data_IF_519862535560
#
_entry.id   IF_519862535560
#
_cell.length_a   1.000
_cell.length_b   1.000
_cell.length_c   1.000
_cell.angle_alpha   90.00
_cell.angle_beta   90.00
_cell.angle_gamma   90.00
#
_symmetry.space_group_name_H-M   'P 1'
#
loop_
_entity.id
_entity.type
_entity.pdbx_description
1 polymer ?
#
# COMPACT_ATOMS: atom_id res chain seq x y z
N UNK A 1 38.61 -20.08 -15.25
CA UNK A 1 37.54 -19.41 -15.36
C UNK A 1 36.31 -19.97 -14.84
N UNK A 2 35.51 -19.50 -13.26
CA UNK A 2 34.79 -20.73 -12.73
C UNK A 2 33.34 -19.21 -12.57
N UNK A 3 31.92 -19.43 -13.01
CA UNK A 3 31.10 -18.78 -13.37
C UNK A 3 30.14 -19.24 -11.92
N UNK A 4 29.84 -18.06 -10.99
CA UNK A 4 28.65 -18.40 -9.57
C UNK A 4 27.45 -18.46 -10.53
N UNK A 5 27.24 -20.28 -9.83
CA UNK A 5 25.58 -20.19 -10.58
C UNK A 5 24.19 -20.07 -9.29
N UNK A 6 23.69 -19.07 -9.81
CA UNK A 6 22.38 -18.68 -8.47
C UNK A 6 22.09 -19.94 -7.25
N UNK A 7 21.63 -21.05 -8.60
CA UNK A 7 21.29 -22.50 -8.07
C UNK A 7 22.21 -22.96 -6.87
N UNK A 8 23.16 -22.42 -6.46
CA UNK A 8 24.04 -23.07 -5.53
C UNK A 8 24.01 -22.53 -4.62
N UNK A 9 23.16 -21.56 -4.37
CA UNK A 9 23.44 -20.71 -2.92
C UNK A 9 21.88 -20.94 -2.10
N UNK A 10 21.91 -21.34 -0.73
CA UNK A 10 20.76 -21.52 0.07
C UNK A 10 19.85 -20.58 -0.10
N UNK A 11 18.67 -20.66 0.03
CA UNK A 11 17.38 -19.86 -0.19
C UNK A 11 17.37 -19.21 1.46
N UNK A 12 17.02 -18.11 1.49
CA UNK A 12 17.23 -17.51 2.61
C UNK A 12 15.88 -17.88 3.88
N UNK A 13 16.13 -18.31 4.65
CA UNK A 13 15.55 -18.95 5.77
C UNK A 13 14.27 -17.80 5.64
N UNK A 14 13.12 -18.74 6.38
CA UNK A 14 11.63 -17.58 6.51
C UNK A 14 11.73 -17.96 8.07
N UNK A 15 11.70 -16.44 9.00
CA UNK A 15 11.68 -16.55 10.10
C UNK A 15 9.81 -16.32 10.76
N UNK A 16 10.05 -17.58 12.00
CA UNK A 16 8.78 -17.87 12.27
C UNK A 16 8.60 -17.77 13.85
N UNK A 17 7.15 -17.63 14.34
CA UNK A 17 7.42 -17.46 16.02
C UNK A 17 6.18 -17.95 16.04
N UNK A 18 4.63 -18.15 15.97
CA UNK A 18 3.98 -18.16 15.45
C UNK A 18 3.65 -19.52 14.80
N UNK A 19 2.94 -20.90 14.15
CA UNK A 19 2.51 -21.50 13.27
C UNK A 19 0.64 -21.27 13.16
N UNK A 20 0.24 -21.90 12.20
CA UNK A 20 -0.80 -21.34 11.48
C UNK A 20 -1.99 -22.08 12.14
N UNK A 21 -1.67 -22.77 13.02
CA UNK A 21 -2.39 -23.01 14.21
C UNK A 21 -2.41 -22.54 15.38
N UNK A 22 -1.73 -21.49 15.88
CA UNK A 22 -1.84 -20.57 16.39
C UNK A 22 -0.89 -21.09 17.92
N UNK A 23 0.35 -22.01 17.34
CA UNK A 23 0.81 -22.49 18.46
C UNK A 23 2.39 -21.91 18.14
N UNK A 24 2.92 -21.11 19.42
CA UNK A 24 4.45 -20.91 19.33
C UNK A 24 5.36 -22.12 19.23
N UNK A 25 6.68 -21.66 17.98
CA UNK A 25 7.12 -22.71 17.21
C UNK A 25 8.83 -22.03 17.81
N UNK A 26 8.53 -20.66 18.31
CA UNK A 26 10.29 -20.29 18.21
C UNK A 26 10.19 -20.41 20.17
N UNK A 27 11.24 -21.33 20.59
CA UNK A 27 11.36 -21.64 21.69
C UNK A 27 11.94 -20.46 22.75
N UNK A 28 12.36 -19.39 22.19
CA UNK A 28 12.94 -18.17 22.89
C UNK A 28 12.20 -16.84 22.90
N UNK A 29 11.13 -17.30 22.13
CA UNK A 29 9.96 -16.37 21.95
C UNK A 29 8.72 -16.01 22.80
N UNK A 30 9.03 -14.65 23.75
CA UNK A 30 8.31 -13.88 24.70
C UNK A 30 7.28 -12.91 24.57
N UNK A 31 6.02 -12.76 24.27
CA UNK A 31 5.34 -11.38 23.76
C UNK A 31 5.77 -10.55 25.12
N UNK A 32 5.73 -9.40 24.67
CA UNK A 32 6.51 -8.03 24.99
C UNK A 32 4.89 -7.18 24.77
N UNK A 33 3.93 -7.61 24.88
CA UNK A 33 2.78 -6.99 24.78
C UNK A 33 2.08 -7.63 25.98
N UNK A 34 1.43 -6.37 26.65
CA UNK A 34 0.06 -7.11 27.08
C UNK A 34 -0.92 -7.72 26.71
N UNK A 35 -1.72 -8.77 27.23
CA UNK A 35 -3.26 -8.98 26.63
C UNK A 35 -4.25 -8.15 26.14
N UNK A 36 -4.40 -6.99 26.71
CA UNK A 36 -4.90 -5.57 26.09
C UNK A 36 -4.53 -5.31 25.16
N UNK A 37 -3.27 -5.15 24.62
CA UNK A 37 -2.84 -4.19 23.68
C UNK A 37 -2.54 -5.51 22.44
N UNK A 38 -2.54 -6.89 23.05
CA UNK A 38 -2.50 -6.98 21.81
C UNK A 38 -4.28 -7.25 21.23
N UNK A 39 -5.32 -6.95 21.55
CA UNK A 39 -6.53 -7.57 22.01
C UNK A 39 -6.66 -6.12 20.95
N UNK A 40 -6.11 -4.81 21.34
CA UNK A 40 -6.61 -3.57 20.70
C UNK A 40 -5.90 -3.90 19.10
N UNK A 41 -4.73 -4.60 19.15
CA UNK A 41 -4.13 -4.61 17.44
C UNK A 41 -4.71 -5.29 16.63
N UNK A 42 -5.18 -6.76 17.39
CA UNK A 42 -5.81 -7.76 17.04
C UNK A 42 -7.35 -6.80 16.16
N UNK A 43 -8.39 -5.72 17.44
CA UNK A 43 -9.40 -5.12 16.44
C UNK A 43 -9.17 -4.27 15.56
N UNK A 44 -7.28 -3.60 15.25
CA UNK A 44 -6.96 -2.65 14.47
C UNK A 44 -7.15 -3.84 12.72
N UNK A 45 -6.44 -4.88 13.14
CA UNK A 45 -6.62 -5.78 11.80
C UNK A 45 -8.27 -6.03 11.55
N UNK A 46 -9.25 -6.43 12.77
CA UNK A 46 -10.66 -6.75 12.29
C UNK A 46 -11.42 -5.79 11.78
N UNK A 47 -11.15 -4.29 12.23
CA UNK A 47 -11.30 -3.19 11.85
C UNK A 47 -10.94 -2.58 10.23
N UNK A 48 -9.64 -3.35 9.68
CA UNK A 48 -9.42 -2.63 8.65
C UNK A 48 -9.87 -3.96 7.72
N UNK A 49 -10.21 -4.90 8.12
CA UNK A 49 -10.75 -6.20 7.18
C UNK A 49 -12.40 -5.97 6.68
N UNK A 50 -12.88 -5.75 7.88
CA UNK A 50 -14.50 -5.38 8.10
C UNK A 50 -14.66 -3.86 7.15
N UNK A 51 -13.84 -3.02 7.09
CA UNK A 51 -13.73 -1.30 6.18
C UNK A 51 -13.55 -1.99 4.60
N UNK A 52 -12.68 -2.86 4.25
CA UNK A 52 -12.57 -3.11 3.16
C UNK A 52 -13.57 -4.38 2.55
N UNK A 53 -14.26 -4.60 3.43
CA UNK A 53 -15.29 -5.71 2.83
C UNK A 53 -16.69 -4.51 2.31
N UNK A 54 -17.02 -3.53 3.57
CA UNK A 54 -18.00 -2.35 3.11
C UNK A 54 -17.92 -1.57 2.05
N UNK A 55 -17.01 -1.34 1.91
CA UNK A 55 -16.09 -0.32 1.09
C UNK A 55 -15.99 -0.49 -0.32
N UNK A 56 -15.30 -1.93 -0.53
CA UNK A 56 -15.42 -3.16 -1.92
C UNK A 56 -17.06 -3.05 -2.43
N UNK A 57 -18.06 -3.14 -1.23
CA UNK A 57 -19.56 -3.20 -1.75
C UNK A 57 -19.87 -1.60 -2.09
N UNK A 58 -19.60 -0.97 -1.05
CA UNK A 58 -19.86 0.53 -1.51
C UNK A 58 -19.56 0.55 -3.48
N UNK A 59 -18.09 0.44 -3.48
CA UNK A 59 -17.67 0.88 -4.78
C UNK A 59 -18.44 0.12 -5.78
N UNK A 60 -18.97 -1.32 -5.45
CA UNK A 60 -19.65 -2.37 -6.79
C UNK A 60 -21.22 -1.12 -6.80
N UNK A 61 -21.96 -0.71 -5.82
CA UNK A 61 -23.01 0.17 -5.72
C UNK A 61 -22.59 1.74 -6.45
N UNK A 62 -21.42 1.67 -6.68
CA UNK A 62 -20.81 3.36 -7.61
C UNK A 62 -21.63 4.64 -6.50
N UNK A 63 -20.81 3.80 -5.46
CA UNK A 63 -20.89 4.91 -4.10
C UNK A 63 -19.34 5.54 -3.96
N UNK A 64 -18.35 4.96 -4.43
CA UNK A 64 -17.27 5.35 -4.39
C UNK A 64 -16.75 4.99 -5.52
N UNK A 65 -15.91 5.50 -5.98
CA UNK A 65 -15.25 5.76 -7.33
C UNK A 65 -14.14 4.58 -7.37
N UNK A 66 -13.60 4.07 -6.70
CA UNK A 66 -12.27 3.21 -6.54
C UNK A 66 -12.22 2.40 -5.05
N UNK A 67 -11.66 1.27 -4.69
CA UNK A 67 -11.12 0.64 -3.63
C UNK A 67 -10.25 -0.35 -3.69
N UNK A 68 -8.99 -0.45 -2.78
CA UNK A 68 -8.03 -1.54 -2.47
C UNK A 68 -8.57 -1.76 -1.38
N UNK A 69 -8.40 -3.41 -1.48
CA UNK A 69 -8.64 -4.44 -0.18
C UNK A 69 -7.20 -5.00 0.10
N UNK A 70 -7.21 -5.26 1.26
CA UNK A 70 -5.90 -5.75 1.95
C UNK A 70 -6.05 -6.92 2.30
N UNK A 71 -6.70 -7.41 2.28
CA UNK A 71 -6.97 -9.03 2.63
C UNK A 71 -6.01 -9.92 2.33
N UNK A 72 -5.40 -10.54 3.52
CA UNK A 72 -4.76 -11.41 3.63
C UNK A 72 -3.32 -10.65 4.37
N UNK A 73 -3.20 -9.34 3.93
CA UNK A 73 -1.83 -8.57 4.39
C UNK A 73 -2.14 -7.63 5.96
N UNK A 74 -3.18 -8.01 6.37
CA UNK A 74 -2.97 -7.09 7.62
C UNK A 74 -2.04 -7.38 8.87
N UNK A 75 -1.84 -8.19 9.10
CA UNK A 75 -0.48 -8.95 9.88
C UNK A 75 0.61 -8.15 9.37
N UNK A 76 1.12 -7.62 8.12
CA UNK A 76 2.06 -7.29 8.01
C UNK A 76 2.03 -5.77 7.99
N UNK A 77 0.92 -5.16 8.14
CA UNK A 77 0.53 -3.51 8.37
C UNK A 77 0.64 -3.34 9.29
N UNK A 78 -0.16 -4.23 10.40
CA UNK A 78 -0.62 -3.55 11.55
C UNK A 78 0.95 -4.01 12.68
N UNK A 79 1.44 -5.02 12.62
CA UNK A 79 2.43 -5.60 13.49
C UNK A 79 3.66 -4.68 13.35
N UNK A 80 3.93 -3.70 11.86
CA UNK A 80 5.22 -3.60 11.88
C UNK A 80 5.01 -2.08 12.16
N UNK A 81 3.68 -1.43 12.20
CA UNK A 81 3.39 -0.34 12.63
C UNK A 81 3.73 0.04 14.31
N UNK A 82 2.95 -1.63 14.70
CA UNK A 82 2.88 -1.57 16.40
C UNK A 82 4.55 -1.67 16.73
N UNK A 83 5.49 -1.81 15.78
CA UNK A 83 7.00 -1.90 16.21
C UNK A 83 7.32 -0.43 16.22
N UNK A 84 7.14 0.34 15.36
CA UNK A 84 7.42 1.72 15.15
C UNK A 84 7.20 2.82 16.17
N UNK A 85 8.01 3.80 16.56
CA UNK A 85 7.49 4.69 17.48
C UNK A 85 6.78 5.50 16.66
N UNK A 86 6.06 6.30 17.33
CA UNK A 86 5.03 7.51 16.87
C UNK A 86 5.88 8.46 16.15
N UNK A 87 7.14 9.01 16.34
CA UNK A 87 7.98 9.91 15.85
C UNK A 87 8.25 9.72 14.40
N UNK A 88 8.86 8.08 14.55
CA UNK A 88 9.26 7.74 12.98
C UNK A 88 8.06 7.68 11.72
N UNK A 89 9.15 8.25 10.94
CA UNK A 89 8.69 8.70 9.57
C UNK A 89 7.95 7.47 8.93
N UNK A 90 6.60 7.68 8.06
CA UNK A 90 6.43 6.64 7.26
C UNK A 90 6.22 7.25 5.90
N UNK A 91 6.08 6.07 4.94
CA UNK A 91 6.45 6.03 3.55
C UNK A 91 5.47 4.62 3.36
N UNK A 92 4.11 5.04 2.94
CA UNK A 92 3.33 3.91 2.63
C UNK A 92 2.82 3.68 0.86
N UNK A 93 2.78 2.63 0.37
CA UNK A 93 1.91 2.25 -0.33
C UNK A 93 0.68 1.88 -0.37
N UNK A 94 -0.36 1.92 -1.60
CA UNK A 94 -1.91 1.59 -1.53
C UNK A 94 -2.63 1.02 -0.49
N UNK A 95 -1.65 -0.14 -0.14
CA UNK A 95 -2.50 -1.17 0.74
C UNK A 95 -2.07 -1.07 2.29
N UNK A 96 -2.08 -0.33 3.02
CA UNK A 96 -1.29 -0.18 4.54
C UNK A 96 -2.00 0.61 4.92
N UNK A 97 -3.45 0.64 5.02
CA UNK A 97 -4.44 0.59 5.60
C UNK A 97 -4.31 0.13 7.32
N UNK A 98 -3.75 -0.63 7.43
CA UNK A 98 -3.71 -1.28 8.90
C UNK A 98 -2.23 -0.39 9.55
N UNK A 99 -1.78 0.07 8.92
CA UNK A 99 -0.38 1.55 9.04
C UNK A 99 -1.04 2.35 9.64
N UNK A 100 -2.04 3.28 8.96
CA UNK A 100 -2.91 4.55 9.15
C UNK A 100 -3.99 3.96 10.08
N UNK A 101 -4.15 3.09 10.37
CA UNK A 101 -5.37 2.46 11.41
C UNK A 101 -4.65 2.20 12.52
N UNK A 102 -3.81 1.59 12.99
CA UNK A 102 -2.54 1.38 13.80
C UNK A 102 -1.95 3.11 14.78
N UNK A 103 -1.59 3.79 13.63
CA UNK A 103 -1.18 4.78 13.76
C UNK A 103 -2.15 5.94 14.64
N UNK A 104 -3.03 5.93 14.16
CA UNK A 104 -4.42 6.99 14.83
C UNK A 104 -4.82 7.61 14.01
N UNK A 105 -4.80 7.19 12.22
CA UNK A 105 -5.96 7.72 11.54
C UNK A 105 -7.03 6.87 12.01
N UNK A 106 -8.55 8.31 11.83
CA UNK A 106 -10.03 7.96 12.43
C UNK A 106 -10.04 6.78 11.48
N UNK A 107 -11.42 6.29 11.49
CA UNK A 107 -12.32 5.75 10.58
C UNK A 107 -13.14 7.53 9.97
N UNK A 108 -13.34 8.37 10.41
CA UNK A 108 -13.81 9.58 10.06
C UNK A 108 -12.81 10.14 8.76
N UNK A 109 -11.12 9.71 9.15
CA UNK A 109 -10.24 10.12 7.74
C UNK A 109 -10.49 9.32 7.08
N UNK A 110 -10.47 7.90 7.05
CA UNK A 110 -10.33 7.50 5.77
C UNK A 110 -11.90 7.46 5.29
N UNK A 111 -12.95 8.19 5.59
CA UNK A 111 -13.93 8.18 4.56
C UNK A 111 -14.09 9.58 4.08
N UNK A 112 -13.45 10.49 5.06
CA UNK A 112 -13.49 11.72 4.54
C UNK A 112 -12.51 11.83 2.80
N UNK A 113 -11.59 10.49 3.12
CA UNK A 113 -10.68 10.86 1.81
C UNK A 113 -11.05 10.11 0.97
N UNK A 114 -12.12 8.96 1.16
CA UNK A 114 -12.36 7.69 -0.36
C UNK A 114 -14.07 9.03 -0.56
N UNK A 115 -14.42 9.52 0.17
CA UNK A 115 -15.52 10.43 -0.54
C UNK A 115 -15.12 12.00 -1.47
N UNK A 116 -13.47 11.89 -1.14
CA UNK A 116 -12.93 13.69 -1.27
C UNK A 116 -14.21 14.54 -0.97
N UNK A 117 -14.44 14.60 0.42
CA UNK A 117 -14.99 15.89 0.47
C UNK A 117 -14.39 16.77 1.83
N UNK A 118 -15.40 18.10 2.24
CA UNK A 118 -14.54 18.94 3.03
C UNK A 118 -13.61 18.78 3.77
N UNK A 119 -14.01 17.29 4.44
CA UNK A 119 -13.02 17.32 6.17
C UNK A 119 -11.57 16.49 5.36
N UNK A 120 -11.60 16.24 4.16
CA UNK A 120 -9.91 15.43 3.30
C UNK A 120 -9.20 16.71 3.98
N UNK A 121 -8.24 16.10 4.37
CA UNK A 121 -6.95 17.50 4.57
C UNK A 121 -6.41 17.54 3.16
N UNK A 122 -6.40 16.23 2.07
CA UNK A 122 -5.98 16.81 0.82
C UNK A 122 -6.89 17.12 -0.26
N UNK A 123 -8.12 17.33 0.24
CA UNK A 123 -9.09 18.10 -0.15
C UNK A 123 -9.92 17.73 -1.55
N UNK A 124 -9.87 16.39 -1.57
CA UNK A 124 -10.24 15.52 -2.64
C UNK A 124 -9.39 15.41 -3.73
N UNK A 125 -8.71 16.00 -4.01
CA UNK A 125 -7.44 15.89 -4.61
C UNK A 125 -6.67 14.66 -5.15
N UNK A 126 -6.55 13.72 -4.14
CA UNK A 126 -6.03 12.35 -4.31
C UNK A 126 -7.16 11.36 -4.71
N UNK A 127 -6.59 10.25 -5.85
CA UNK A 127 -7.64 9.42 -6.03
C UNK A 127 -7.83 8.41 -4.12
N UNK A 128 -9.00 7.53 -4.72
CA UNK A 128 -9.02 7.21 -3.12
C UNK A 128 -8.05 6.23 -2.63
N UNK A 129 -8.02 5.57 -1.39
CA UNK A 129 -6.80 5.01 -0.94
C UNK A 129 -6.12 5.42 -1.00
N UNK A 130 -5.36 6.58 -1.41
CA UNK A 130 -4.29 7.54 -0.97
C UNK A 130 -3.94 8.79 0.13
N UNK A 131 -4.36 7.76 1.28
CA UNK A 131 -4.52 8.59 2.37
C UNK A 131 -2.64 8.98 2.78
N UNK A 132 -2.86 10.15 3.72
CA UNK A 132 -1.56 11.04 4.11
C UNK A 132 -1.90 11.93 5.48
N UNK A 133 -0.91 12.01 6.27
CA UNK A 133 -0.97 12.87 7.97
C UNK A 133 0.23 13.02 8.25
N UNK A 134 0.07 14.48 8.16
CA UNK A 134 1.39 15.04 8.87
C UNK A 134 1.15 14.69 10.02
N UNK A 135 0.22 15.15 10.96
CA UNK A 135 0.06 14.72 12.31
C UNK A 135 0.79 13.14 12.75
N UNK A 136 0.30 12.37 12.08
CA UNK A 136 0.85 10.68 12.39
C UNK A 136 2.54 10.30 11.69
N UNK A 137 2.79 11.65 11.56
CA UNK A 137 4.09 11.28 10.29
C UNK A 137 3.77 10.23 9.05
N UNK A 138 2.88 10.43 8.89
CA UNK A 138 2.98 9.19 7.12
C UNK A 138 2.87 10.29 6.19
N UNK A 139 3.57 10.02 5.25
CA UNK A 139 3.88 11.00 3.58
C UNK A 139 2.37 10.39 3.23
N UNK A 140 1.86 11.51 2.18
CA UNK A 140 0.48 11.08 0.71
C UNK A 140 0.83 10.21 0.13
N UNK A 141 0.49 8.98 0.06
CA UNK A 141 0.34 7.82 -0.95
C UNK A 141 0.60 8.17 -2.40
N UNK A 142 1.80 8.04 -2.80
CA UNK A 142 1.74 8.38 -4.77
C UNK A 142 1.23 7.22 -5.45
N UNK A 143 0.61 7.53 -6.27
CA UNK A 143 0.06 6.54 -7.51
C UNK A 143 1.11 5.43 -8.13
N UNK A 144 2.24 6.05 -8.80
CA UNK A 144 2.76 5.39 -9.58
C UNK A 144 3.99 4.80 -8.47
N UNK A 145 4.25 3.67 -8.75
CA UNK A 145 5.06 2.72 -8.04
C UNK A 145 6.30 3.04 -7.66
N UNK A 146 6.84 2.91 -6.44
CA UNK A 146 8.08 2.84 -5.46
C UNK A 146 9.08 4.02 -5.80
N UNK A 147 8.35 5.13 -5.93
CA UNK A 147 8.76 6.31 -6.34
C UNK A 147 9.03 6.67 -4.77
N UNK A 148 7.92 6.32 -3.55
CA UNK A 148 8.11 6.77 -2.29
C UNK A 148 9.56 6.09 -1.94
N UNK A 149 10.31 5.33 -2.51
CA UNK A 149 11.42 4.57 -1.68
C UNK A 149 12.49 5.51 -1.91
N UNK A 150 12.79 6.21 -2.93
CA UNK A 150 13.98 7.42 -2.98
C UNK A 150 13.44 8.75 -2.19
N UNK A 151 12.24 8.80 -2.10
CA UNK A 151 12.23 9.63 -1.11
C UNK A 151 11.96 9.31 0.30
N UNK A 152 11.87 8.11 0.87
CA UNK A 152 12.32 7.52 2.33
C UNK A 152 13.62 7.80 2.69
N UNK A 153 14.59 7.15 1.83
CA UNK A 153 15.95 7.34 1.65
C UNK A 153 16.47 8.93 1.81
N UNK A 154 15.78 10.13 0.84
CA UNK A 154 16.08 11.31 1.33
C UNK A 154 15.99 11.70 2.72
N UNK A 155 14.61 11.09 3.27
CA UNK A 155 14.06 11.75 4.21
C UNK A 155 14.69 11.31 5.47
N UNK A 156 14.85 9.82 5.46
CA UNK A 156 16.07 9.07 6.75
C UNK A 156 17.61 9.73 6.57
N UNK A 157 17.96 10.34 5.43
CA UNK A 157 19.70 11.01 5.76
C UNK A 157 18.99 12.23 6.01
N UNK A 158 18.11 13.21 5.94
CA UNK A 158 17.52 14.28 6.42
C UNK A 158 17.67 13.93 8.28
N UNK A 159 17.04 12.81 8.65
CA UNK A 159 16.43 12.42 9.61
C UNK A 159 18.02 12.09 10.35
N UNK A 160 18.92 11.95 9.96
CA UNK A 160 20.49 12.37 10.30
C UNK A 160 21.54 12.65 10.40
N UNK A 161 20.94 13.64 9.51
CA UNK A 161 22.01 15.27 9.64
C UNK A 161 21.42 16.38 10.66
N UNK A 162 19.89 15.89 10.58
CA UNK A 162 19.14 17.08 12.01
C UNK A 162 19.80 16.39 13.66
N UNK A 163 19.77 15.28 13.18
CA UNK A 163 20.67 14.15 14.84
C UNK A 163 21.89 14.81 14.79
N UNK A 164 22.69 14.71 14.17
CA UNK A 164 24.29 15.00 13.70
C UNK A 164 24.24 16.52 14.19
N UNK A 165 23.63 17.29 13.52
CA UNK A 165 23.45 18.99 14.14
C UNK A 165 22.90 19.17 15.32
N UNK A 166 21.78 18.58 15.82
CA UNK A 166 21.69 18.72 16.85
C UNK A 166 21.61 17.33 18.00
N UNK A 167 22.34 16.60 18.71
CA UNK A 167 22.37 15.45 19.41
C UNK A 167 20.89 15.00 20.67
N UNK A 168 20.24 16.48 20.65
CA UNK A 168 19.17 16.30 21.53
C UNK A 168 17.81 15.70 20.93
N UNK A 169 17.92 15.82 19.39
CA UNK A 169 17.13 15.19 18.73
C UNK A 169 16.65 13.84 18.98
N UNK A 170 15.83 13.06 19.20
CA UNK A 170 15.58 11.35 19.72
C UNK A 170 15.80 10.86 18.29
N UNK A 171 16.08 9.53 18.50
CA UNK A 171 16.75 8.74 17.29
C UNK A 171 15.38 8.68 16.37
N UNK A 172 15.14 8.59 14.98
CA UNK A 172 14.20 7.91 14.26
C UNK A 172 14.38 7.42 12.69
N UNK A 173 13.57 6.56 12.39
CA UNK A 173 13.88 5.95 12.01
C UNK A 173 12.37 6.16 10.74
N UNK A 174 13.10 5.90 9.21
CA UNK A 174 12.27 5.90 8.09
C UNK A 174 11.29 4.51 7.48
N UNK A 175 10.14 4.48 7.76
CA UNK A 175 9.41 2.87 7.21
C UNK A 175 9.09 3.01 5.81
N UNK A 176 9.58 2.28 5.02
CA UNK A 176 8.68 2.41 3.99
C UNK A 176 8.33 1.08 3.03
N UNK A 177 7.24 1.33 2.87
CA UNK A 177 6.45 0.12 1.79
C UNK A 177 6.35 -0.11 1.10
N UNK A 178 6.42 -1.36 0.38
CA UNK A 178 6.16 -1.66 -1.26
C UNK A 178 5.91 -3.10 -1.30
N UNK A 179 4.99 -3.45 -2.49
CA UNK A 179 5.26 -4.25 -2.60
C UNK A 179 6.13 -5.06 -3.66
N UNK A 180 6.49 -6.13 -3.60
CA UNK A 180 7.40 -7.25 -4.52
C UNK A 180 7.30 -6.90 -6.32
N UNK A 181 6.28 -6.92 -6.69
CA UNK A 181 6.22 -6.55 -7.88
C UNK A 181 6.90 -4.88 -8.25
N UNK A 182 6.77 -3.83 -7.04
CA UNK A 182 7.56 -2.65 -6.98
C UNK A 182 8.87 -2.98 -7.09
N UNK A 183 9.51 -3.77 -6.58
CA UNK A 183 10.81 -4.00 -6.26
C UNK A 183 11.74 -4.23 -8.03
N UNK A 184 10.70 -4.65 -9.22
CA UNK A 184 11.00 -4.25 -10.74
C UNK A 184 10.94 -3.20 -10.99
N UNK A 185 11.09 -2.14 -10.55
CA UNK A 185 11.33 -0.61 -10.85
C UNK A 185 12.65 -0.10 -10.33
N UNK A 186 12.95 0.66 -10.86
CA UNK A 186 14.12 0.90 -11.09
C UNK A 186 14.93 1.99 -9.66
N UNK A 187 13.57 2.61 -8.68
CA UNK A 187 13.58 3.69 -8.19
C UNK A 187 13.82 2.55 -6.88
N UNK A 188 13.27 1.49 -6.57
CA UNK A 188 13.58 0.29 -5.64
C UNK A 188 15.01 0.09 -5.40
N UNK A 189 16.28 -0.36 -6.41
CA UNK A 189 17.51 -0.46 -6.73
C UNK A 189 18.23 1.04 -6.13
N UNK A 190 17.69 2.13 -7.00
CA UNK A 190 18.01 3.26 -6.74
C UNK A 190 18.03 3.74 -5.38
N UNK A 191 16.96 3.46 -4.49
CA UNK A 191 16.70 4.04 -3.09
C UNK A 191 17.80 2.98 -2.10
N UNK A 192 17.72 1.61 -2.49
CA UNK A 192 18.66 0.78 -1.50
C UNK A 192 20.13 1.36 -1.93
N UNK A 193 20.53 1.60 -3.12
CA UNK A 193 21.79 1.87 -3.10
C UNK A 193 22.16 3.00 -2.35
N UNK A 194 21.61 3.95 -2.25
CA UNK A 194 21.55 5.82 -1.48
C UNK A 194 21.68 5.41 0.15
N UNK A 195 20.69 4.14 0.46
CA UNK A 195 20.78 4.41 1.88
C UNK A 195 21.68 3.15 1.99
N UNK A 196 22.19 2.20 1.26
CA UNK A 196 23.12 1.77 1.96
C UNK A 196 24.78 3.04 1.81
N UNK A 197 24.94 3.77 1.03
CA UNK A 197 26.19 4.52 0.74
C UNK A 197 26.25 5.93 1.27
N UNK A 198 25.25 5.91 1.85
CA UNK A 198 24.41 6.75 2.87
C UNK A 198 23.95 6.82 4.60
N UNK A 199 24.55 5.46 4.54
CA UNK A 199 23.73 4.87 5.87
C UNK A 199 22.99 5.44 6.39
N UNK A 200 21.63 5.13 5.87
CA UNK A 200 20.37 6.35 5.55
C UNK A 200 19.52 5.20 6.82
N UNK A 201 19.20 5.60 8.22
CA UNK A 201 17.98 4.94 9.32
C UNK A 201 16.97 4.56 8.42
N UNK A 202 16.90 3.57 7.46
CA UNK A 202 15.24 3.53 6.63
C UNK A 202 15.07 1.96 6.82
N UNK A 203 13.68 1.41 6.70
CA UNK A 203 13.48 0.01 6.95
C UNK A 203 12.48 0.02 5.53
N UNK A 204 13.26 -0.92 4.82
CA UNK A 204 12.47 -0.74 3.66
C UNK A 204 11.46 -2.68 4.14
N UNK A 205 10.45 -2.02 4.10
CA UNK A 205 9.35 -3.28 4.24
C UNK A 205 8.79 -3.94 2.83
N UNK A 206 8.81 -4.87 2.44
CA UNK A 206 8.42 -5.80 1.24
C UNK A 206 7.28 -6.46 1.24
N UNK A 207 6.20 -6.58 0.83
CA UNK A 207 5.09 -7.21 1.10
C UNK A 207 5.02 -7.98 -0.60
N UNK A 208 5.35 -9.21 0.27
CA UNK A 208 5.49 -10.34 -0.68
C UNK A 208 4.48 -10.63 -0.77
N UNK A 209 3.37 -10.63 -1.56
CA UNK A 209 1.86 -11.11 -1.84
C UNK A 209 1.85 -12.34 -2.73
N UNK A 210 3.09 -12.82 -3.77
CA UNK A 210 2.80 -13.62 -4.79
C UNK A 210 2.87 -13.04 -5.87
N UNK A 211 1.62 -11.94 -6.37
CA UNK A 211 1.28 -11.05 -7.42
C UNK A 211 1.38 -9.62 -7.24
N UNK A 212 1.89 -9.44 -8.32
CA UNK A 212 2.26 -7.85 -9.18
C UNK A 212 0.89 -7.82 -10.11
N UNK A 213 -0.54 -7.34 -9.40
CA UNK A 213 -1.17 -7.49 -10.51
C UNK A 213 -1.58 -9.24 -10.94
N UNK A 214 -1.83 -8.89 -11.69
CA UNK A 214 -2.16 -10.37 -12.55
C UNK A 214 -0.72 -11.49 -12.64
N UNK A 215 0.85 -10.57 -12.23
CA UNK A 215 2.08 -11.77 -13.01
C UNK A 215 2.25 -12.16 -11.58
N UNK A 216 2.28 -13.52 -11.29
CA UNK A 216 2.92 -14.27 -10.48
C UNK A 216 4.46 -13.99 -10.00
N UNK A 217 4.82 -14.01 -9.08
CA UNK A 217 6.28 -13.83 -8.09
C UNK A 217 7.39 -14.49 -9.36
N UNK A 218 7.06 -15.81 -9.73
CA UNK A 218 8.24 -16.58 -10.55
C UNK A 218 8.28 -16.14 -12.58
N UNK A 219 7.58 -15.36 -12.67
CA UNK A 219 7.58 -14.36 -14.08
C UNK A 219 7.71 -13.29 -13.30
N UNK A 220 7.38 -12.71 -12.35
CA UNK A 220 7.97 -11.61 -12.28
C UNK A 220 9.48 -10.78 -12.09
N UNK A 221 10.14 -12.06 -11.67
CA UNK A 221 11.75 -12.02 -11.53
C UNK A 221 12.04 -13.08 -11.03
N UNK A 222 13.49 -13.08 -11.26
CA UNK A 222 14.25 -14.45 -11.01
C UNK A 222 15.07 -14.16 -9.67
N UNK A 223 15.28 -15.65 -8.81
CA UNK A 223 16.16 -15.34 -7.78
C UNK A 223 15.93 -15.69 -6.52
N UNK A 224 16.36 -15.78 -5.16
CA UNK A 224 15.93 -16.18 -4.06
C UNK A 224 14.50 -15.03 -3.69
N UNK A 225 13.73 -14.14 -4.27
CA UNK A 225 13.05 -13.12 -3.83
C UNK A 225 13.46 -11.62 -3.69
N UNK A 226 12.74 -11.04 -2.77
CA UNK A 226 13.76 -9.49 -2.68
C UNK A 226 14.30 -9.58 -1.65
N UNK A 227 14.69 -10.46 -0.69
CA UNK A 227 15.54 -10.07 0.76
C UNK A 227 16.33 -10.29 0.19
N UNK A 228 17.11 -11.40 -1.10
CA UNK A 228 18.36 -11.56 -1.31
C UNK A 228 18.99 -10.30 -2.50
N UNK A 229 18.01 -9.42 -2.49
CA UNK A 229 18.67 -8.10 -3.45
C UNK A 229 19.29 -6.96 -2.11
N UNK A 230 18.79 -7.49 -1.20
CA UNK A 230 19.30 -5.95 -0.22
C UNK A 230 20.97 -6.66 0.35
N UNK A 231 21.23 -8.34 0.54
CA UNK A 231 22.22 -8.64 0.29
C UNK A 231 23.10 -8.32 -0.81
N UNK A 232 22.57 -7.97 -2.25
CA UNK A 232 23.28 -7.29 -3.22
C UNK A 232 24.19 -5.59 -3.16
N UNK A 233 23.23 -4.92 -2.16
CA UNK A 233 23.82 -4.09 -1.57
C UNK A 233 24.71 -3.67 -0.45
N UNK A 234 24.53 -4.89 0.35
CA UNK A 234 25.13 -4.63 1.41
C UNK A 234 24.00 -4.18 2.46
N UNK A 235 23.18 -4.34 2.55
CA UNK A 235 21.94 -4.29 3.72
C UNK A 235 21.82 -5.54 4.63
N UNK A 236 21.32 -5.24 5.64
CA UNK A 236 21.18 -6.58 6.83
C UNK A 236 19.80 -7.15 6.08
N UNK A 237 19.51 -7.95 5.81
CA UNK A 237 18.28 -8.43 5.29
C UNK A 237 17.84 -9.75 6.18
N UNK A 238 16.04 -9.59 6.15
CA UNK A 238 15.72 -10.72 7.10
C UNK A 238 14.29 -10.89 5.73
N UNK A 239 13.90 -12.23 5.93
CA UNK A 239 12.50 -13.11 5.59
C UNK A 239 12.19 -13.08 6.43
N UNK A 240 10.38 -13.12 6.14
CA UNK A 240 9.45 -13.26 7.47
C UNK A 240 8.32 -13.72 7.04
N UNK A 241 7.77 -14.52 7.90
CA UNK A 241 6.21 -15.27 7.45
C UNK A 241 5.43 -13.86 7.89
N UNK A 242 4.86 -13.06 6.71
CA UNK A 242 4.30 -12.12 6.81
C UNK A 242 2.60 -12.61 7.49
N UNK A 243 2.22 -13.85 7.39
CA UNK A 243 0.97 -14.19 8.38
C UNK A 243 1.03 -14.03 9.69
N UNK A 244 2.31 -14.01 10.34
CA UNK A 244 2.67 -14.76 11.73
C UNK A 244 2.98 -12.84 12.25
N UNK A 245 1.69 -12.73 12.56
CA UNK A 245 1.74 -11.47 13.66
C UNK A 245 3.13 -11.10 14.50
N UNK A 246 3.10 -12.15 15.53
CA UNK A 246 4.30 -12.07 16.17
C UNK A 246 5.81 -11.75 15.60
N UNK A 247 5.88 -12.87 14.60
CA UNK A 247 7.10 -13.03 14.02
C UNK A 247 7.35 -11.30 12.88
N UNK A 248 6.60 -10.82 12.40
CA UNK A 248 6.47 -9.90 11.58
C UNK A 248 6.88 -7.99 12.84
N UNK A 249 6.45 -8.46 13.98
CA UNK A 249 6.53 -7.46 15.03
C UNK A 249 7.67 -7.44 15.36
N UNK A 250 8.26 -8.77 15.98
CA UNK A 250 9.51 -9.16 16.33
C UNK A 250 10.86 -8.45 15.20
N UNK A 251 10.66 -8.83 13.93
CA UNK A 251 11.54 -8.85 13.36
C UNK A 251 11.64 -7.00 13.09
N UNK A 252 10.61 -6.44 12.97
CA UNK A 252 10.41 -5.18 12.90
C UNK A 252 11.29 -3.97 14.12
N UNK A 253 10.90 -4.44 14.99
CA UNK A 253 11.67 -4.25 16.08
C UNK A 253 12.82 -4.46 16.20
N UNK A 254 13.50 -5.34 16.25
CA UNK A 254 14.95 -5.68 15.54
C UNK A 254 15.62 -4.82 14.28
N UNK A 255 15.13 -4.44 13.47
CA UNK A 255 15.14 -3.86 12.20
C UNK A 255 15.30 -2.16 13.01
N UNK A 256 14.22 -2.10 13.63
CA UNK A 256 14.22 -0.56 14.19
C UNK A 256 15.80 -0.15 14.84
N UNK A 257 15.78 -1.48 15.47
CA UNK A 257 17.10 -1.19 16.58
C UNK A 257 18.29 -0.95 15.77
N UNK A 258 18.49 -2.25 15.10
CA UNK A 258 19.73 -2.34 13.58
C UNK A 258 19.86 -0.42 13.21
N UNK A 259 18.60 -0.30 12.35
CA UNK A 259 18.77 0.79 11.81
C UNK A 259 18.81 2.32 12.85
N UNK A 260 19.05 1.78 14.11
CA UNK A 260 19.24 3.28 14.65
C UNK A 260 20.91 3.38 15.39
N UNK A 261 21.59 1.97 14.83
CA UNK A 261 22.66 1.76 15.35
C UNK A 261 24.32 2.41 14.64
N UNK A 262 25.05 2.96 14.81
CA UNK A 262 26.25 2.96 14.21
C UNK A 262 26.29 4.48 13.61
N UNK A 263 25.36 5.65 13.92
CA UNK A 263 24.99 7.09 13.08
C UNK A 263 23.78 6.45 11.77
N UNK A 264 23.37 5.38 11.73
CA UNK A 264 22.12 4.70 10.74
C UNK A 264 22.93 3.92 10.13
N UNK A 265 21.88 2.61 9.33
CA UNK A 265 21.77 1.53 8.40
C UNK A 265 20.64 1.57 7.78
N UNK A 266 20.72 1.35 6.45
CA UNK A 266 19.37 0.43 5.99
C UNK A 266 19.04 -0.66 6.50
N UNK A 267 17.52 -1.50 6.50
CA UNK A 267 17.56 -2.82 6.72
C UNK A 267 16.47 -2.89 5.52
N UNK A 268 16.45 -4.15 5.22
CA UNK A 268 15.14 -4.75 4.43
C UNK A 268 14.65 -5.92 5.22
N UNK A 269 13.08 -6.15 5.00
CA UNK A 269 12.14 -6.61 5.93
C UNK A 269 11.59 -7.12 4.36
N UNK A 270 11.73 -8.60 3.80
CA UNK A 270 10.35 -9.43 3.15
C UNK A 270 9.51 -10.06 3.55
N UNK A 271 8.49 -9.73 4.09
CA UNK A 271 7.17 -10.47 4.94
C UNK A 271 6.40 -11.04 3.93
N UNK A 272 6.59 -12.50 3.46
CA UNK A 272 5.93 -13.18 2.82
C UNK A 272 4.28 -13.64 3.32
N UNK A 273 3.85 -13.20 2.42
CA UNK A 273 2.08 -13.29 2.70
C UNK A 273 1.19 -14.00 0.96
N UNK A 274 0.07 -13.36 1.45
CA UNK A 274 -0.84 -14.40 -0.07
C UNK A 274 -2.09 -13.00 -0.40
N UNK A 275 -2.50 -12.34 -1.29
CA UNK A 275 -3.03 -11.78 -1.72
C UNK A 275 -4.35 -12.16 -1.69
N UNK A 276 -5.60 -12.45 -0.17
CA UNK A 276 -6.68 -13.21 -0.90
C UNK A 276 -7.94 -12.31 -1.79
N UNK A 277 -7.75 -11.42 -1.59
CA UNK A 277 -8.53 -10.55 -2.45
C UNK A 277 -7.96 -10.10 -3.93
N UNK A 278 -8.80 -9.48 -4.92
CA UNK A 278 -8.66 -9.10 -6.24
C UNK A 278 -7.70 -7.54 -5.98
N UNK A 279 -7.13 -7.48 -6.95
CA UNK A 279 -5.94 -6.43 -6.82
C UNK A 279 -6.27 -5.46 -6.24
N UNK A 280 -7.74 -5.04 -6.62
CA UNK A 280 -8.54 -3.79 -7.15
C UNK A 280 -9.90 -3.97 -7.23
N UNK A 281 -10.92 -3.05 -6.69
CA UNK A 281 -12.35 -3.37 -7.53
C UNK A 281 -12.55 -2.65 -8.69
N UNK A 282 -11.15 -2.69 -9.85
CA UNK A 282 -10.91 -2.68 -11.48
C UNK A 282 -10.44 -4.16 -11.59
N UNK A 283 -10.30 -4.78 -10.55
CA UNK A 283 -9.78 -6.18 -11.21
C UNK A 283 -10.27 -7.64 -11.01
N UNK A 284 -10.60 -8.30 -11.78
CA UNK A 284 -11.14 -9.84 -11.69
C UNK A 284 -9.61 -11.09 -11.74
N UNK A 285 -9.19 -11.26 -10.35
CA UNK A 285 -8.15 -12.21 -10.10
C UNK A 285 -8.40 -13.48 -10.75
N UNK A 286 -9.45 -13.96 -10.63
CA UNK A 286 -10.03 -15.55 -11.04
C UNK A 286 -9.83 -15.64 -13.10
N UNK A 287 -9.68 -14.21 -13.63
CA UNK A 287 -8.69 -14.28 -14.84
C UNK A 287 -7.66 -15.13 -14.95
N UNK A 288 -6.65 -14.80 -13.67
CA UNK A 288 -5.43 -15.11 -13.96
C UNK A 288 -4.73 -16.04 -12.57
N UNK A 289 -5.78 -16.68 -11.68
CA UNK A 289 -5.15 -17.05 -10.57
C UNK A 289 -6.48 -18.41 -10.23
N UNK A 290 -6.62 -19.89 -9.53
CA UNK A 290 -7.69 -20.63 -9.53
C UNK A 290 -8.13 -20.02 -8.43
N UNK A 291 -9.87 -20.32 -8.13
CA UNK A 291 -9.99 -19.97 -7.02
C UNK A 291 -10.16 -20.92 -6.14
N UNK A 292 -9.72 -22.26 -6.32
CA UNK A 292 -9.27 -23.43 -5.27
C UNK A 292 -7.94 -22.72 -4.66
N UNK A 293 -6.81 -21.89 -5.22
CA UNK A 293 -5.74 -21.31 -4.74
C UNK A 293 -6.27 -20.27 -3.30
N UNK A 294 -7.09 -19.86 -3.61
CA UNK A 294 -7.20 -18.87 -3.03
C UNK A 294 -7.85 -19.05 -2.12
N UNK A 295 -9.23 -19.77 -2.15
CA UNK A 295 -9.60 -20.27 -0.60
C UNK A 295 -8.94 -21.08 -0.01
N UNK A 296 -7.91 -22.00 -0.55
CA UNK A 296 -7.20 -22.74 0.25
C UNK A 296 -6.24 -21.92 1.13
N UNK A 297 -5.69 -20.75 0.81
CA UNK A 297 -4.86 -19.58 1.09
C UNK A 297 -5.74 -19.03 2.72
N UNK A 298 -6.74 -18.79 2.08
CA UNK A 298 -7.64 -17.99 3.34
C UNK A 298 -7.72 -18.78 4.46
N UNK A 299 -8.25 -20.55 4.15
CA UNK A 299 -8.51 -21.14 4.95
C UNK A 299 -7.39 -21.81 5.83
N UNK A 300 -6.22 -21.72 5.38
CA UNK A 300 -5.16 -22.43 6.15
C UNK A 300 -4.25 -21.62 6.68
N UNK A 301 -4.11 -20.20 6.00
CA UNK A 301 -3.05 -19.20 6.43
C UNK A 301 -3.45 -17.80 6.70
N UNK A 302 -4.61 -17.64 7.21
CA UNK A 302 -5.10 -16.20 7.12
C UNK A 302 -4.81 -15.23 8.42
N UNK A 303 -3.78 -14.42 8.32
CA UNK A 303 -3.42 -13.54 9.56
C UNK A 303 -4.33 -13.68 10.72
N UNK A 304 -5.53 -12.91 10.69
CA UNK A 304 -6.58 -12.35 11.42
C UNK A 304 -6.83 -13.74 12.27
N UNK A 305 -6.90 -14.93 10.99
CA UNK A 305 -7.71 -16.52 11.91
C UNK A 305 -6.25 -17.12 13.05
N UNK A 306 -5.24 -17.01 12.47
CA UNK A 306 -3.74 -17.30 12.85
C UNK A 306 -3.80 -16.61 14.40
N UNK A 307 -3.91 -15.20 14.57
CA UNK A 307 -3.71 -14.14 15.83
C UNK A 307 -4.80 -14.71 16.82
N UNK A 308 -5.77 -14.89 16.13
CA UNK A 308 -7.04 -15.09 17.01
C UNK A 308 -6.80 -16.28 18.16
N UNK A 309 -6.52 -17.16 17.09
CA UNK A 309 -6.20 -18.83 17.41
C UNK A 309 -5.23 -18.69 18.91
N UNK A 310 -3.52 -18.41 18.41
CA UNK A 310 -3.10 -17.63 19.48
C UNK A 310 -3.72 -17.19 21.13
N UNK A 311 -4.80 -16.02 20.83
CA UNK A 311 -4.94 -15.24 21.69
C UNK A 311 -6.06 -15.99 22.55
N UNK A 312 -7.03 -16.91 21.94
CA UNK A 312 -7.81 -18.04 22.40
C UNK A 312 -7.13 -18.89 23.40
N UNK A 313 -5.89 -19.52 22.76
CA UNK A 313 -5.18 -20.80 23.48
C UNK A 313 -4.63 -20.01 24.45
N UNK A 314 -4.51 -18.76 24.84
CA UNK A 314 -3.83 -17.86 26.09
C UNK A 314 -4.72 -17.37 26.72
N UNK A 315 -6.20 -17.40 26.65
CA UNK A 315 -7.73 -17.30 27.17
C UNK A 315 -7.91 -15.52 27.31
N UNK A 316 -7.41 -15.18 26.04
CA UNK A 316 -7.51 -13.64 26.39
C UNK A 316 -8.58 -13.34 25.59
N UNK A 317 -9.17 -14.25 24.29
CA UNK A 317 -9.76 -14.23 23.32
C UNK A 317 -10.97 -15.01 23.51
N UNK A 318 -12.37 -15.05 23.10
CA UNK A 318 -13.47 -16.07 22.55
C UNK A 318 -14.46 -15.40 21.78
N UNK A 319 -14.96 -16.27 21.35
CA UNK A 319 -16.47 -16.01 20.39
C UNK A 319 -17.27 -15.31 20.66
N UNK A 320 -17.60 -15.03 22.18
CA UNK A 320 -18.47 -13.84 22.19
C UNK A 320 -18.01 -12.97 21.96
N UNK A 321 -16.72 -12.40 22.41
CA UNK A 321 -15.36 -10.85 22.12
C UNK A 321 -15.51 -10.90 20.63
N UNK A 322 -15.38 -11.81 20.26
CA UNK A 322 -14.86 -11.81 18.58
C UNK A 322 -16.23 -11.58 17.76
N UNK A 323 -17.57 -11.87 18.12
CA UNK A 323 -18.81 -11.46 17.59
C UNK A 323 -19.07 -9.98 18.22
N UNK A 324 -19.10 -9.61 19.60
CA UNK A 324 -19.07 -8.12 19.95
C UNK A 324 -18.51 -7.42 18.91
N UNK A 325 -16.81 -7.42 19.21
CA UNK A 325 -16.20 -6.57 17.85
C UNK A 325 -16.27 -6.54 17.09
N UNK A 326 -16.94 -7.52 16.09
CA UNK A 326 -17.66 -7.65 14.74
C UNK A 326 -18.84 -6.52 14.52
N UNK A 327 -19.45 -6.61 15.29
CA UNK A 327 -20.76 -6.08 15.65
C UNK A 327 -20.82 -4.65 15.70
N UNK A 328 -19.62 -4.49 16.88
CA UNK A 328 -19.34 -2.80 17.15
C UNK A 328 -18.73 -2.09 15.90
N UNK A 329 -17.15 -2.89 15.44
CA UNK A 329 -16.26 -2.17 14.68
C UNK A 329 -17.52 -1.83 12.94
N UNK A 330 -18.11 -3.07 12.89
CA UNK A 330 -19.38 -2.71 11.58
C UNK A 330 -19.98 -1.59 11.69
N UNK A 331 -20.85 -1.42 13.13
CA UNK A 331 -21.58 -0.17 13.48
C UNK A 331 -20.90 1.09 13.43
N UNK A 332 -19.91 1.32 13.85
CA UNK A 332 -18.89 1.93 13.82
C UNK A 332 -18.05 2.92 12.29
N UNK A 333 -17.74 1.57 11.35
CA UNK A 333 -17.97 1.77 10.15
C UNK A 333 -18.75 1.97 9.33
N UNK A 334 -19.78 1.74 9.29
CA UNK A 334 -21.10 2.22 8.66
C UNK A 334 -21.40 3.71 9.33
N UNK A 335 -21.32 4.33 10.63
CA UNK A 335 -21.70 5.19 10.97
C UNK A 335 -20.41 6.53 10.16
N UNK A 336 -19.66 5.87 10.09
CA UNK A 336 -18.47 7.07 9.65
C UNK A 336 -18.54 7.12 8.14
N UNK A 337 -19.09 6.34 7.43
CA UNK A 337 -19.70 6.54 6.08
C UNK A 337 -20.61 7.18 5.66
N UNK A 338 -21.12 6.81 6.16
CA UNK A 338 -22.92 7.59 6.18
C UNK A 338 -22.61 9.13 6.56
N UNK A 339 -21.46 9.06 7.63
CA UNK A 339 -21.54 10.78 7.67
C UNK A 339 -20.65 11.27 6.69
N UNK A 340 -19.63 10.49 6.18
CA UNK A 340 -18.91 11.28 4.97
C UNK A 340 -19.39 11.41 3.70
N UNK A 341 -20.35 10.59 3.84
CA UNK A 341 -21.10 10.49 2.46
C UNK A 341 -21.95 11.80 1.98
N UNK A 342 -22.63 11.98 3.74
CA UNK A 342 -23.51 13.42 3.69
C UNK A 342 -22.75 14.70 3.54
N UNK A 343 -21.16 14.77 3.51
CA UNK A 343 -20.34 15.62 3.97
C UNK A 343 -20.33 16.89 2.42
N UNK A 344 -20.17 17.35 1.99
CA UNK A 344 -20.14 18.38 1.40
C UNK A 344 -18.76 18.48 0.90
N UNK A 345 -18.55 18.48 -0.74
CA UNK A 345 -17.33 18.62 -1.33
C UNK A 345 -16.53 19.71 -0.87
N UNK A 346 -15.42 19.88 -1.45
CA UNK A 346 -14.38 21.01 -0.95
C UNK A 346 -14.75 22.38 -1.93
N UNK A 347 -14.87 23.40 -1.50
CA UNK A 347 -15.26 24.81 -1.96
C UNK A 347 -14.46 25.06 -3.09
N UNK A 348 -15.25 24.80 -4.40
CA UNK A 348 -14.43 25.63 -5.86
C UNK A 348 -13.20 26.16 -6.33
N UNK A 349 -13.19 27.03 -5.26
CA UNK A 349 -12.16 27.91 -5.33
C UNK A 349 -10.29 27.07 -4.31
N UNK A 350 -10.99 26.11 -3.87
CA UNK A 350 -10.01 25.58 -3.44
C UNK A 350 -8.92 24.57 -4.68
N UNK A 351 -9.42 24.74 -5.52
CA UNK A 351 -8.76 23.99 -6.68
C UNK A 351 -7.44 24.68 -7.63
N UNK A 352 -7.59 26.20 -7.16
CA UNK A 352 -6.52 26.83 -7.47
C UNK A 352 -5.36 27.64 -6.18
N UNK A 353 -5.67 26.86 -4.88
CA UNK A 353 -5.15 27.19 -3.85
C UNK A 353 -4.00 25.86 -3.71
N UNK A 354 -2.60 26.64 -2.74
CA UNK A 354 -1.66 25.50 -2.35
C UNK A 354 -0.52 24.77 -3.37
N UNK A 355 -0.95 25.19 -4.56
CA UNK A 355 0.00 24.71 -5.93
C UNK A 355 1.40 25.89 -5.90
N UNK A 356 0.63 27.39 -5.83
CA UNK A 356 2.22 28.59 -5.69
C UNK A 356 1.76 29.32 -5.21
N UNK A 357 2.76 29.77 -4.29
CA UNK A 357 2.60 30.47 -3.32
C UNK A 357 1.89 32.35 -3.63
N UNK A 358 1.90 32.68 -5.29
CA UNK A 358 1.17 33.51 -5.68
C UNK A 358 0.28 33.04 -6.90
N UNK A 359 -1.08 33.38 -7.17
CA UNK A 359 -1.49 33.05 -8.03
C UNK A 359 -0.98 33.67 -9.54
N UNK A 360 -0.72 32.96 -10.37
CA UNK A 360 0.03 33.09 -11.43
C UNK A 360 -1.06 33.66 -12.84
N UNK A 361 -0.68 34.33 -13.77
CA UNK A 361 -1.71 35.00 -14.69
C UNK A 361 -2.44 34.10 -15.49
N UNK A 362 -2.05 32.97 -15.26
CA UNK A 362 -2.58 31.29 -15.84
C UNK A 362 -3.50 31.30 -15.08
N UNK A 363 -3.96 30.62 -14.20
CA UNK A 363 -4.54 30.46 -12.75
C UNK A 363 -6.19 31.56 -12.71
N UNK A 364 -5.30 33.00 -12.67
CA UNK A 364 -6.50 33.75 -12.72
C UNK A 364 -7.13 34.05 -13.74
N UNK A 365 -6.66 33.85 -15.09
CA UNK A 365 -7.62 33.46 -16.10
C UNK A 365 -8.69 32.22 -16.14
N UNK A 366 -8.32 31.04 -15.71
CA UNK A 366 -8.80 30.26 -15.25
C UNK A 366 -10.11 30.44 -14.42
N UNK A 367 -9.94 31.30 -13.14
CA UNK A 367 -11.22 31.49 -12.18
C UNK A 367 -11.79 32.25 -12.68
N UNK A 368 -12.17 33.11 -13.83
CA UNK A 368 -12.16 34.39 -14.48
C UNK A 368 -13.28 33.20 -15.56
N UNK A 369 -12.75 32.39 -16.15
CA UNK A 369 -13.08 31.65 -16.97
C UNK A 369 -14.17 30.47 -16.33
N UNK A 370 -14.20 30.27 -15.10
CA UNK A 370 -14.77 29.16 -14.37
C UNK A 370 -15.82 29.72 -13.74
N UNK A 371 -15.62 30.70 -12.94
CA UNK A 371 -16.81 31.69 -12.88
C UNK A 371 -18.00 31.92 -13.85
N UNK A 372 -17.53 32.11 -15.02
CA UNK A 372 -18.38 32.46 -16.01
C UNK A 372 -19.45 31.43 -16.28
N UNK A 373 -18.50 30.24 -16.54
CA UNK A 373 -19.36 28.93 -16.25
C UNK A 373 -20.46 28.87 -15.30
N UNK A 374 -20.31 28.99 -13.97
CA UNK A 374 -21.05 28.94 -13.08
C UNK A 374 -22.17 29.85 -13.17
N UNK A 375 -21.86 30.90 -13.45
CA UNK A 375 -22.86 31.70 -13.61
C UNK A 375 -23.95 31.20 -14.81
N UNK A 376 -23.25 31.04 -15.92
CA UNK A 376 -23.94 29.96 -16.40
C UNK A 376 -24.56 28.59 -16.24
N UNK A 377 -24.37 28.17 -15.22
CA UNK A 377 -24.85 27.06 -15.02
C UNK A 377 -24.98 26.64 -13.51
N UNK A 378 -26.19 27.16 -12.88
CA UNK A 378 -25.68 27.71 -11.25
C UNK A 378 -25.81 26.39 -10.48
N UNK A 379 -26.35 25.77 -11.19
CA UNK A 379 -26.57 23.95 -10.25
C UNK A 379 -25.71 23.67 -10.10
N UNK A 380 -24.48 23.60 -10.90
CA UNK A 380 -22.96 22.86 -11.29
C UNK A 380 -22.17 23.21 -9.89
N UNK A 381 -22.86 24.83 -9.42
CA UNK A 381 -22.46 25.78 -8.73
C UNK A 381 -22.24 25.13 -6.60
N UNK A 382 -23.95 24.30 -6.83
CA UNK A 382 -24.68 24.14 -5.49
C UNK A 382 -23.42 23.09 -4.73
N UNK A 383 -22.35 22.15 -5.17
CA UNK A 383 -22.22 21.40 -5.10
C UNK A 383 -23.17 19.60 -4.93
N UNK A 384 -23.86 19.59 -5.32
CA UNK A 384 -24.69 18.51 -5.37
C UNK A 384 -25.13 18.36 -6.90
N UNK A 385 -23.89 17.74 -7.49
CA UNK A 385 -24.29 16.54 -8.44
C UNK A 385 -25.36 15.51 -8.30
N UNK A 386 -26.42 15.86 -9.08
CA UNK A 386 -27.23 14.95 -9.39
C UNK A 386 -26.97 13.44 -9.37
N UNK A 387 -27.05 12.49 -9.27
CA UNK A 387 -26.85 11.56 -9.44
C UNK A 387 -27.10 11.29 -11.00
N UNK A 388 -27.61 11.93 -11.98
CA UNK A 388 -26.90 11.88 -13.27
C UNK A 388 -25.98 12.30 -13.55
N UNK A 389 -25.77 13.63 -13.37
CA UNK A 389 -24.13 14.59 -13.31
C UNK A 389 -23.14 13.38 -13.18
N UNK A 390 -23.35 12.70 -11.99
CA UNK A 390 -22.29 11.69 -11.26
C UNK A 390 -22.38 10.87 -12.46
N UNK A 391 -23.28 10.21 -12.83
CA UNK A 391 -23.10 9.07 -13.76
C UNK A 391 -22.16 9.61 -15.20
N UNK A 392 -22.46 10.97 -15.83
CA UNK A 392 -22.11 11.49 -17.07
C UNK A 392 -20.97 12.03 -16.89
N UNK A 393 -20.45 11.90 -15.58
CA UNK A 393 -18.31 12.11 -15.42
C UNK A 393 -18.02 10.70 -15.50
N UNK A 394 -18.70 9.84 -14.39
CA UNK A 394 -18.41 8.33 -15.30
C UNK A 394 -17.98 7.99 -16.31
N UNK A 395 -19.50 7.95 -17.15
CA UNK A 395 -19.50 7.96 -18.24
C UNK A 395 -18.21 7.99 -18.97
N UNK A 396 -18.32 9.73 -19.09
CA UNK A 396 -16.94 10.42 -19.97
C UNK A 396 -15.72 10.40 -19.15
N UNK A 397 -15.16 9.77 -18.07
CA UNK A 397 -13.88 9.56 -18.13
C UNK A 397 -13.27 8.08 -18.21
N UNK A 398 -14.83 6.88 -18.37
CA UNK A 398 -14.84 5.63 -19.02
C UNK A 398 -14.33 5.54 -20.37
N UNK A 399 -15.22 6.66 -20.96
CA UNK A 399 -15.12 6.81 -22.64
C UNK A 399 -13.45 7.29 -23.19
N UNK A 400 -13.08 8.19 -22.16
CA UNK A 400 -11.83 9.25 -22.85
C UNK A 400 -10.74 8.42 -22.05
N UNK A 401 -10.61 7.33 -21.34
CA UNK A 401 -10.19 5.58 -21.28
C UNK A 401 -10.29 5.09 -22.51
N UNK A 402 -11.54 4.37 -22.71
CA UNK A 402 -12.17 3.55 -23.52
C UNK A 402 -11.16 3.97 -25.40
N UNK A 403 -11.18 4.95 -25.45
CA UNK A 403 -10.94 5.71 -26.65
C UNK A 403 -9.53 5.52 -26.34
N UNK A 404 -8.69 6.49 -25.74
CA UNK A 404 -7.14 6.10 -25.21
C UNK A 404 -6.73 4.84 -25.32
N UNK A 405 -7.29 3.37 -24.80
CA UNK A 405 -6.98 2.37 -25.39
C UNK A 405 -7.10 2.17 -26.35
N UNK A 406 -8.24 2.28 -27.34
CA UNK A 406 -8.57 1.70 -28.78
C UNK A 406 -7.81 2.75 -29.24
N UNK A 407 -7.33 3.99 -29.84
CA UNK A 407 -6.35 4.64 -30.07
C UNK A 407 -5.06 3.75 -29.99
N UNK A 408 -4.28 3.69 -28.67
CA UNK A 408 -3.43 2.45 -28.97
C UNK A 408 -3.10 1.23 -28.99
N UNK A 409 -4.32 0.49 -29.22
CA UNK A 409 -4.77 -0.49 -30.18
C UNK A 409 -4.50 -0.65 -31.18
N UNK A 410 -5.20 0.33 -32.26
CA UNK A 410 -5.42 0.49 -33.51
C UNK A 410 -4.01 0.98 -33.45
N UNK A 411 -2.95 1.79 -32.94
CA UNK A 411 -1.58 1.82 -33.33
C UNK A 411 -0.88 0.41 -33.04
N UNK A 412 -0.90 0.06 -32.03
CA UNK A 412 -0.06 -1.55 -31.68
C UNK A 412 -0.34 -2.58 -33.14
N UNK A 413 -1.67 -2.82 -33.39
CA UNK A 413 -2.31 -3.73 -34.32
C UNK A 413 -1.72 -3.07 -35.77
N UNK A 414 -1.42 -1.66 -36.10
CA UNK A 414 -1.10 -1.12 -37.12
C UNK A 414 0.81 -1.29 -37.45
N UNK A 415 1.50 -1.50 -36.16
CA UNK A 415 2.73 -1.38 -35.80
C UNK A 415 2.90 -2.80 -36.37
N UNK A 416 2.34 -3.92 -35.72
CA UNK A 416 2.29 -5.32 -35.69
C UNK A 416 2.26 -5.96 -37.23
N UNK A 417 1.21 -5.26 -38.19
CA UNK A 417 0.45 -5.71 -39.71
C UNK A 417 1.68 -5.23 -40.51
N UNK A 418 2.09 -3.93 -40.27
CA UNK A 418 3.38 -3.34 -40.76
C UNK A 418 4.33 -4.15 -40.59
N UNK A 419 5.06 -4.69 -39.77
CA UNK A 419 6.31 -5.64 -38.73
C UNK A 419 5.81 -7.13 -40.12
N UNK A 420 4.79 -7.66 -39.89
CA UNK A 420 4.36 -8.88 -40.77
C UNK A 420 4.34 -8.76 -42.18
N UNK A 421 3.59 -7.74 -42.69
CA UNK A 421 4.03 -7.17 -44.24
C UNK A 421 5.50 -7.29 -45.07
N UNK A 422 6.44 -6.74 -43.82
CA UNK A 422 8.01 -6.44 -43.79
C UNK A 422 8.39 -7.78 -44.52
N UNK A 423 8.04 -8.69 -43.37
CA UNK A 423 8.53 -9.71 -42.89
C UNK A 423 8.17 -10.81 -44.22
N UNK A 424 7.29 -10.85 -45.25
CA UNK A 424 6.92 -11.56 -45.92
C UNK A 424 7.08 -10.91 -47.22
N UNK A 425 8.21 -9.79 -47.81
CA UNK A 425 8.56 -10.22 -49.03
C UNK A 425 9.81 -10.88 -49.45
N UNK A 426 9.79 -12.54 -50.39
CA UNK A 426 10.19 -12.92 -51.09
C UNK A 426 11.54 -12.34 -50.94
N UNK A 427 12.91 -12.98 -50.08
CA UNK A 427 14.25 -13.48 -50.83
C UNK A 427 14.20 -13.69 -52.00
N UNK A 428 13.99 -12.70 -53.52
CA UNK A 428 14.73 -13.92 -54.78
C UNK A 428 16.09 -14.40 -54.67
N UNK A 429 15.80 -15.65 -54.76
CA UNK A 429 17.21 -16.45 -55.09
C UNK A 429 18.14 -15.94 -56.10
N UNK A 430 19.25 -14.97 -55.97
CA UNK A 430 19.80 -15.69 -57.09
C UNK A 430 20.70 -16.03 -57.00
N UNK A 431 21.55 -17.57 -57.81
CA UNK A 431 22.12 -18.32 -57.53
C UNK A 431 23.62 -17.85 -58.83
N UNK A 432 24.98 -17.29 -58.99
CA UNK A 432 25.18 -17.81 -59.27
C UNK A 432 27.24 -17.97 -58.89
#
# INVERSE_FOLDING_TARGET
MRFEQPSTYPALPTYRVVDQHGVVVDPNFTPDLSDEEVVKLYRDMLTVSIMDVIMFDAQRQGRLSFYMVSAGEEAVSVATASALSKADVVFCQYREQGVFKQRGFTLNDFMNQLFANQKDPGKGRNMPVHYGSRELNIHTISSPLATQLPQASGAAYALKIQRMQDPSIPPRVVAAYFGEGAASEGDFHAALNIAATRSCPVIFICRNNGYAISTPTLEQYRGDGIASRGLGYGIETIRVDGNDFWAVREVTKKARELALQDGGKPVLIEAMTYRVSHHSTSDDSFAYRARVEVEDWKRRDNPIARLRKWMEAKGCWDEEKEKEARDSIRRDVLKAFSEAEREKKPPIRTMFEDVYEELTPDLKQQIKELKSQLERYPDDASGTMTDEGRIIVAVLASLSITALLAVIGIKYVRTVTRALAQSSTPRDAEAQ
#
